data_IF_765608155623
#
_entry.id   IF_765608155623
#
_cell.length_a   1.000
_cell.length_b   1.000
_cell.length_c   1.000
_cell.angle_alpha   90.00
_cell.angle_beta   90.00
_cell.angle_gamma   90.00
#
_symmetry.space_group_name_H-M   'P 1'
#
loop_
_entity.id
_entity.type
_entity.pdbx_description
1 polymer ?
#
# COMPACT_ATOMS: atom_id res chain seq x y z
N UNK A 1 25.83 91.33 13.03
CA UNK A 1 26.12 89.65 13.30
C UNK A 1 25.21 88.56 12.55
N UNK A 2 25.05 89.08 11.23
CA UNK A 2 24.03 88.13 10.87
C UNK A 2 24.34 87.17 9.55
N UNK A 3 25.55 88.13 8.96
CA UNK A 3 25.94 87.35 7.51
C UNK A 3 26.84 86.71 7.77
N UNK A 4 27.83 86.25 9.22
CA UNK A 4 28.80 85.38 9.48
C UNK A 4 28.32 84.11 10.49
N UNK A 5 27.06 83.92 11.01
CA UNK A 5 25.90 83.12 11.22
C UNK A 5 25.80 82.30 9.84
N UNK A 6 25.31 82.77 9.31
CA UNK A 6 24.45 82.14 7.79
C UNK A 6 25.57 81.22 7.26
N UNK A 7 26.80 82.47 7.54
CA UNK A 7 27.74 81.20 6.09
C UNK A 7 28.35 80.30 7.19
N UNK A 8 28.36 80.03 8.79
CA UNK A 8 29.07 79.01 9.32
C UNK A 8 27.80 78.03 8.94
N UNK A 9 26.64 78.69 9.02
CA UNK A 9 25.66 77.08 8.50
C UNK A 9 25.55 76.67 7.57
N UNK A 10 25.60 77.40 6.22
CA UNK A 10 26.09 77.19 5.67
C UNK A 10 26.76 76.02 4.93
N UNK A 11 28.44 76.76 5.97
CA UNK A 11 29.25 75.77 5.44
C UNK A 11 29.46 75.11 6.43
N UNK A 12 28.61 74.45 7.32
CA UNK A 12 28.37 73.61 8.40
C UNK A 12 27.54 72.44 7.64
N UNK A 13 26.46 72.89 7.12
CA UNK A 13 25.52 72.10 6.45
C UNK A 13 26.23 70.95 4.67
N UNK A 14 27.30 72.36 4.45
CA UNK A 14 28.27 71.50 3.22
C UNK A 14 29.20 70.51 3.60
N UNK A 15 29.35 70.73 5.24
CA UNK A 15 30.75 69.45 5.28
C UNK A 15 29.67 68.57 6.15
N UNK A 16 28.44 68.48 6.23
CA UNK A 16 27.87 67.22 6.80
C UNK A 16 27.41 67.16 5.32
N UNK A 17 27.17 67.22 4.21
CA UNK A 17 26.52 66.59 3.07
C UNK A 17 27.85 65.58 2.55
N UNK A 18 29.28 65.80 2.69
CA UNK A 18 30.00 65.37 1.95
C UNK A 18 30.80 63.82 2.56
N UNK A 19 29.62 63.03 3.54
CA UNK A 19 30.62 61.59 3.43
C UNK A 19 29.56 60.57 3.09
N UNK A 20 29.96 60.70 1.86
CA UNK A 20 29.09 59.08 1.09
C UNK A 20 30.68 58.25 1.10
N UNK A 21 30.32 57.68 2.12
CA UNK A 21 31.12 56.36 2.31
C UNK A 21 31.56 55.95 0.67
N UNK A 22 32.76 55.75 0.29
CA UNK A 22 32.34 54.74 -1.08
C UNK A 22 32.63 53.79 -1.11
N UNK A 23 31.85 53.16 -2.50
CA UNK A 23 31.68 51.45 -1.84
C UNK A 23 32.82 50.65 -1.70
N UNK A 24 32.97 49.79 -1.14
CA UNK A 24 34.50 48.84 -1.12
C UNK A 24 34.10 48.41 -2.10
N UNK A 25 35.30 47.77 -2.52
CA UNK A 25 35.47 47.27 -3.83
C UNK A 25 35.43 45.86 -3.20
N UNK A 26 34.57 45.05 -3.74
CA UNK A 26 34.38 43.42 -3.08
C UNK A 26 35.09 42.39 -4.31
N UNK A 27 36.53 41.82 -3.22
CA UNK A 27 37.11 40.66 -4.27
C UNK A 27 36.69 39.29 -3.73
N UNK A 28 35.96 38.97 -2.46
CA UNK A 28 35.86 38.30 -2.18
C UNK A 28 34.50 38.73 -1.08
N UNK A 29 33.19 37.81 -1.65
CA UNK A 29 32.00 38.25 -1.28
C UNK A 29 31.99 37.49 -0.06
N UNK A 30 31.01 38.66 0.51
CA UNK A 30 30.89 37.52 1.97
C UNK A 30 29.11 36.65 1.91
N UNK A 31 28.31 36.79 1.29
CA UNK A 31 27.04 36.28 0.86
C UNK A 31 27.43 35.64 -0.69
N UNK A 32 27.77 35.01 -1.12
CA UNK A 32 28.41 34.57 -2.66
C UNK A 32 26.84 33.99 -2.67
N UNK A 33 26.28 33.18 -2.30
CA UNK A 33 25.18 32.38 -2.42
C UNK A 33 24.16 32.94 -2.62
N UNK A 34 23.31 34.37 -1.99
CA UNK A 34 23.02 35.19 -2.30
C UNK A 34 22.31 35.76 -3.65
N UNK A 35 21.36 36.05 -4.18
CA UNK A 35 21.25 36.18 -5.61
C UNK A 35 21.26 37.88 -5.40
N UNK A 36 21.53 38.11 -6.47
CA UNK A 36 21.71 39.98 -6.70
C UNK A 36 20.34 40.18 -7.13
N UNK A 37 19.64 41.51 -6.78
CA UNK A 37 18.72 41.56 -6.90
C UNK A 37 18.57 42.26 -8.39
N UNK A 38 18.59 41.55 -9.41
CA UNK A 38 18.48 42.50 -10.65
C UNK A 38 17.16 43.34 -11.22
N UNK A 39 18.21 44.40 -11.48
CA UNK A 39 17.13 45.29 -11.67
C UNK A 39 16.57 45.42 -12.99
N UNK A 40 15.13 45.39 -13.24
CA UNK A 40 14.31 45.01 -14.39
C UNK A 40 14.60 46.05 -15.35
N UNK A 41 13.95 45.90 -17.00
CA UNK A 41 14.86 46.42 -17.95
C UNK A 41 13.66 47.68 -17.91
N UNK A 42 12.66 47.72 -17.07
CA UNK A 42 11.59 49.20 -17.24
C UNK A 42 12.18 49.89 -16.06
N UNK A 43 13.33 49.33 -15.07
CA UNK A 43 13.94 50.19 -13.65
C UNK A 43 15.03 50.58 -14.11
N UNK A 44 15.41 50.43 -15.13
CA UNK A 44 17.20 50.62 -15.24
C UNK A 44 17.44 52.12 -15.32
N UNK A 45 16.32 52.73 -16.21
CA UNK A 45 16.48 54.39 -16.19
C UNK A 45 16.97 55.11 -15.11
N UNK A 46 16.37 54.67 -13.55
CA UNK A 46 15.90 55.06 -12.50
C UNK A 46 17.56 55.34 -11.82
N UNK A 47 17.84 56.54 -10.59
CA UNK A 47 18.96 56.97 -10.10
C UNK A 47 19.28 55.93 -9.29
N UNK A 48 17.60 55.26 -8.75
CA UNK A 48 17.63 53.71 -7.92
C UNK A 48 18.63 52.63 -8.39
N UNK A 49 18.63 52.80 -9.76
CA UNK A 49 19.38 51.57 -10.04
C UNK A 49 21.38 51.22 -10.05
N UNK A 50 21.56 52.41 -10.13
CA UNK A 50 23.03 52.59 -9.76
C UNK A 50 23.01 52.75 -8.43
N UNK A 51 22.14 52.95 -7.39
CA UNK A 51 22.48 53.28 -6.43
C UNK A 51 22.11 51.85 -5.14
N UNK A 52 21.57 50.58 -5.82
CA UNK A 52 21.77 49.53 -5.88
C UNK A 52 22.86 48.66 -5.90
N UNK A 53 23.48 48.31 -6.83
CA UNK A 53 24.71 48.24 -6.81
C UNK A 53 25.97 48.61 -5.70
N UNK A 54 25.71 50.18 -5.49
CA UNK A 54 26.18 50.46 -4.39
C UNK A 54 25.82 50.04 -2.45
N UNK A 55 24.54 49.66 -2.70
CA UNK A 55 23.86 49.60 -1.73
C UNK A 55 24.71 47.60 -1.38
N UNK A 56 24.59 46.94 -2.53
CA UNK A 56 24.76 45.69 -2.93
C UNK A 56 26.04 45.09 -2.78
N UNK A 57 27.32 46.16 -2.75
CA UNK A 57 28.31 45.98 -2.26
C UNK A 57 28.78 46.44 -1.15
N UNK A 58 28.58 47.15 -0.84
CA UNK A 58 28.30 46.88 0.98
C UNK A 58 27.93 45.51 1.68
N UNK A 59 26.83 45.08 1.36
CA UNK A 59 26.21 44.15 1.55
C UNK A 59 26.82 42.46 1.38
N UNK A 60 27.95 42.34 0.40
CA UNK A 60 28.58 41.91 -0.07
C UNK A 60 30.20 42.21 0.81
N UNK A 61 30.37 43.16 1.21
CA UNK A 61 31.50 42.86 1.99
C UNK A 61 31.37 42.91 3.10
N UNK A 62 30.15 42.24 3.88
CA UNK A 62 29.86 42.03 5.19
C UNK A 62 29.59 43.40 5.74
N UNK A 63 29.58 44.56 5.27
CA UNK A 63 29.31 46.04 6.04
C UNK A 63 27.41 45.59 6.43
N UNK A 64 26.57 45.11 6.82
CA UNK A 64 25.31 45.12 7.16
C UNK A 64 24.63 46.86 7.20
N UNK A 65 25.82 47.19 8.27
CA UNK A 65 25.31 48.39 8.84
C UNK A 65 24.78 50.18 7.55
N UNK A 66 26.13 49.55 6.57
CA UNK A 66 26.11 50.91 5.39
C UNK A 66 24.78 50.00 4.47
N UNK A 67 24.90 49.24 4.26
CA UNK A 67 24.14 48.23 3.41
C UNK A 67 22.71 48.80 3.52
N UNK A 68 22.38 47.99 4.89
CA UNK A 68 20.88 48.85 5.56
C UNK A 68 20.32 50.27 5.56
N UNK A 69 21.09 50.88 5.45
CA UNK A 69 21.31 52.46 5.57
C UNK A 69 20.60 53.30 4.22
N UNK A 70 21.62 52.40 3.19
CA UNK A 70 21.36 52.65 1.77
C UNK A 70 20.54 52.16 1.05
N UNK A 71 19.65 50.26 1.70
CA UNK A 71 18.89 49.76 0.88
C UNK A 71 17.54 50.85 2.08
N UNK A 72 17.14 51.16 2.87
CA UNK A 72 16.33 51.85 3.92
C UNK A 72 15.82 53.20 2.66
N UNK A 73 17.28 54.22 2.13
CA UNK A 73 16.95 55.40 1.32
C UNK A 73 16.61 55.28 0.31
N UNK A 74 17.02 53.85 -0.20
CA UNK A 74 16.24 53.63 -1.89
C UNK A 74 14.98 53.32 -1.29
N UNK A 75 14.27 52.30 -0.63
CA UNK A 75 12.82 52.53 -0.42
C UNK A 75 11.93 53.47 -0.11
N UNK A 76 12.56 54.31 0.89
CA UNK A 76 12.06 55.62 1.46
C UNK A 76 11.96 57.06 -0.17
N UNK A 77 12.88 56.60 -0.71
CA UNK A 77 13.45 58.07 -1.71
C UNK A 77 12.63 57.36 -3.54
N UNK A 78 12.06 55.79 -3.24
CA UNK A 78 11.94 55.37 -4.40
C UNK A 78 10.78 54.03 -4.60
N UNK A 79 9.83 54.46 -3.81
CA UNK A 79 8.73 53.70 -3.21
C UNK A 79 7.86 52.25 -4.20
N UNK A 80 8.55 52.54 -5.87
CA UNK A 80 8.26 51.64 -6.66
C UNK A 80 9.67 50.73 -6.83
N UNK A 81 10.35 51.21 -6.20
CA UNK A 81 11.93 50.35 -6.52
C UNK A 81 12.19 48.95 -5.74
N UNK A 82 11.05 47.88 -6.24
CA UNK A 82 11.03 46.51 -5.24
C UNK A 82 12.25 46.21 -5.76
N UNK A 83 13.62 46.05 -6.27
CA UNK A 83 14.42 45.42 -6.01
C UNK A 83 15.45 45.38 -4.41
N UNK A 84 15.07 47.02 -4.22
CA UNK A 84 15.90 47.24 -2.82
C UNK A 84 15.08 46.76 -1.77
N UNK A 85 13.33 46.44 -1.83
CA UNK A 85 13.06 45.88 -0.98
C UNK A 85 13.81 44.36 -0.84
N UNK A 86 13.92 43.31 -2.24
CA UNK A 86 14.31 42.17 -2.21
C UNK A 86 15.89 42.63 -1.52
N UNK A 87 16.69 43.44 -1.82
CA UNK A 87 17.88 43.42 -0.71
C UNK A 87 17.90 44.00 0.98
N UNK A 88 16.92 44.71 1.10
CA UNK A 88 16.09 44.34 2.33
C UNK A 88 16.21 43.05 2.87
N UNK A 89 15.50 42.36 2.28
CA UNK A 89 15.11 40.73 2.46
C UNK A 89 16.68 40.05 2.62
N UNK A 90 17.06 40.22 1.99
CA UNK A 90 18.47 39.30 1.66
C UNK A 90 19.33 39.94 3.26
N UNK A 91 19.39 41.30 3.52
CA UNK A 91 20.20 41.67 4.58
C UNK A 91 19.75 41.58 5.72
N UNK A 92 18.36 41.14 6.40
CA UNK A 92 17.47 40.46 7.73
C UNK A 92 17.72 38.94 7.36
N UNK A 93 17.73 38.01 6.53
CA UNK A 93 18.45 36.65 6.14
C UNK A 93 19.73 36.61 6.69
N UNK A 94 20.49 37.60 6.42
CA UNK A 94 22.49 37.31 6.41
C UNK A 94 22.01 37.93 8.11
N UNK A 95 21.17 38.37 8.82
CA UNK A 95 21.08 39.12 10.41
C UNK A 95 20.53 37.83 11.33
N UNK A 96 19.86 36.69 10.26
CA UNK A 96 18.94 35.43 11.08
C UNK A 96 17.59 36.09 11.32
N UNK A 97 17.16 37.52 10.84
CA UNK A 97 15.54 37.73 11.26
C UNK A 97 14.68 37.35 9.74
N UNK A 98 14.73 36.35 10.00
CA UNK A 98 13.59 35.53 8.79
C UNK A 98 12.31 35.86 8.41
N UNK A 99 11.74 36.68 9.63
CA UNK A 99 10.52 36.82 9.30
C UNK A 99 10.47 38.64 8.97
N UNK A 100 11.13 39.37 9.42
CA UNK A 100 11.73 40.60 8.39
C UNK A 100 11.84 40.59 6.91
N UNK A 101 12.71 39.62 6.79
CA UNK A 101 12.66 39.18 5.32
C UNK A 101 11.74 38.74 4.44
N UNK A 102 11.15 37.66 4.86
CA UNK A 102 10.04 37.25 4.29
C UNK A 102 8.80 38.20 4.23
N UNK A 103 8.86 39.30 4.64
CA UNK A 103 8.28 40.92 4.97
C UNK A 103 8.67 41.72 3.76
N UNK A 104 9.47 41.77 3.68
CA UNK A 104 10.66 42.62 2.55
C UNK A 104 10.56 41.78 1.15
N UNK A 105 10.34 40.58 1.45
CA UNK A 105 10.59 39.40 0.08
C UNK A 105 8.86 39.95 -0.30
N UNK A 106 8.29 39.40 0.53
CA UNK A 106 6.41 39.55 0.15
C UNK A 106 6.35 41.10 -0.39
N UNK A 107 6.79 41.76 -0.22
CA UNK A 107 6.76 43.45 -0.44
C UNK A 107 7.04 43.52 -2.26
N UNK A 108 8.31 42.95 -2.40
CA UNK A 108 9.14 43.24 -3.64
C UNK A 108 8.10 42.06 -4.66
N UNK A 109 7.63 41.09 -3.89
CA UNK A 109 6.92 39.90 -4.62
C UNK A 109 5.29 40.78 -5.23
N UNK A 110 4.89 40.96 -4.10
CA UNK A 110 3.71 42.46 -4.13
C UNK A 110 3.80 43.15 -5.47
N UNK A 111 5.00 44.04 -5.81
CA UNK A 111 5.42 44.65 -6.36
C UNK A 111 5.35 44.41 -7.63
N UNK A 112 5.97 43.16 -8.22
CA UNK A 112 6.16 42.16 -9.23
C UNK A 112 6.14 40.81 -8.92
N UNK A 113 5.06 39.63 -9.43
CA UNK A 113 4.72 38.67 -9.22
C UNK A 113 5.62 37.76 -9.94
N UNK A 114 6.56 38.34 -10.69
CA UNK A 114 7.25 37.68 -11.52
C UNK A 114 9.07 37.61 -10.84
N UNK A 115 8.86 38.12 -9.96
CA UNK A 115 10.73 39.05 -9.52
C UNK A 115 11.28 37.78 -9.46
N UNK A 116 12.03 37.54 -9.70
CA UNK A 116 13.20 35.82 -9.21
C UNK A 116 13.54 35.94 -8.46
N UNK A 117 14.35 37.22 -7.86
CA UNK A 117 15.54 37.19 -6.87
C UNK A 117 14.49 37.35 -5.47
N UNK A 118 13.40 37.85 -5.16
CA UNK A 118 12.53 37.89 -4.44
C UNK A 118 11.63 36.28 -4.73
N UNK A 119 11.03 36.06 -5.47
CA UNK A 119 10.45 34.73 -5.14
C UNK A 119 11.91 33.70 -4.36
N UNK A 120 13.14 33.52 -5.19
CA UNK A 120 14.17 32.71 -4.53
C UNK A 120 14.29 33.30 -2.87
N UNK A 121 14.52 34.70 -2.58
CA UNK A 121 14.97 34.77 -1.15
C UNK A 121 13.86 34.78 -0.01
N UNK A 122 12.03 34.84 -0.64
CA UNK A 122 10.96 34.35 0.04
C UNK A 122 11.25 32.74 0.47
N UNK A 123 11.15 32.33 -0.80
CA UNK A 123 11.54 30.78 -0.49
C UNK A 123 12.51 30.43 0.84
N UNK A 124 13.78 30.90 1.22
CA UNK A 124 15.09 30.64 1.99
C UNK A 124 14.24 31.69 3.02
N UNK A 125 13.47 32.64 3.09
CA UNK A 125 13.39 33.47 4.62
C UNK A 125 11.69 32.25 4.83
N UNK A 126 11.28 31.46 4.10
CA UNK A 126 10.12 30.81 4.63
C UNK A 126 10.52 29.39 5.50
N UNK A 127 11.60 29.06 5.01
CA UNK A 127 12.36 27.35 5.60
C UNK A 127 12.96 28.10 6.56
N UNK A 128 13.87 29.27 6.82
CA UNK A 128 14.62 29.23 7.42
C UNK A 128 12.72 29.61 9.21
N UNK A 129 11.69 30.08 8.25
CA UNK A 129 10.64 29.95 9.48
C UNK A 129 9.62 28.52 9.68
N UNK A 130 10.31 27.81 9.16
CA UNK A 130 10.11 26.24 9.01
C UNK A 130 8.53 25.94 8.50
N UNK A 131 7.97 27.17 7.31
CA UNK A 131 6.79 27.15 6.73
C UNK A 131 7.52 25.96 4.97
N UNK A 132 7.70 25.43 5.48
CA UNK A 132 8.31 24.37 4.13
C UNK A 132 7.32 24.63 2.67
N UNK A 133 6.27 24.19 3.16
CA UNK A 133 4.88 24.27 2.11
C UNK A 133 4.90 25.70 1.33
N UNK A 134 5.27 27.27 2.50
CA UNK A 134 4.77 28.40 1.63
C UNK A 134 6.30 28.36 0.73
N UNK A 135 7.81 27.82 1.03
CA UNK A 135 8.85 28.11 0.61
C UNK A 135 8.73 27.23 -0.58
N UNK A 136 8.36 26.09 -0.66
CA UNK A 136 7.72 25.27 -1.59
C UNK A 136 7.33 25.77 -3.09
N UNK A 137 6.68 26.46 -2.68
CA UNK A 137 5.23 27.26 -3.56
C UNK A 137 6.28 28.84 -4.22
N UNK A 138 6.90 29.20 -3.38
CA UNK A 138 8.03 29.87 -3.76
C UNK A 138 8.88 30.00 -4.80
N UNK A 139 9.46 28.84 -4.53
CA UNK A 139 10.90 28.46 -5.26
C UNK A 139 9.90 27.76 -6.56
N UNK A 140 8.80 26.93 -6.56
CA UNK A 140 8.34 26.51 -7.93
C UNK A 140 7.81 27.89 -8.98
N UNK A 141 7.57 29.05 -8.10
CA UNK A 141 7.32 29.87 -9.34
C UNK A 141 8.38 30.31 -9.35
N UNK A 142 9.70 30.52 -9.16
CA UNK A 142 10.74 31.15 -9.55
C UNK A 142 11.75 30.04 -10.69
N UNK A 143 11.31 28.76 -10.17
CA UNK A 143 11.37 27.64 -10.88
C UNK A 143 10.85 28.22 -12.74
N UNK A 144 9.63 28.20 -12.18
CA UNK A 144 8.33 28.41 -13.51
C UNK A 144 9.43 29.61 -14.20
N UNK A 145 10.03 30.76 -14.19
CA UNK A 145 10.34 31.80 -14.44
C UNK A 145 11.76 31.62 -15.12
N UNK A 146 12.73 31.21 -14.27
CA UNK A 146 14.14 30.84 -14.28
C UNK A 146 14.46 29.14 -14.35
N UNK A 147 14.65 28.36 -15.02
CA UNK A 147 14.72 26.71 -14.83
C UNK A 147 16.57 26.99 -14.86
N UNK A 148 17.55 27.72 -15.35
CA UNK A 148 18.41 27.47 -14.49
C UNK A 148 19.25 27.95 -13.73
N UNK A 149 17.96 27.84 -12.51
CA UNK A 149 18.84 27.88 -10.84
C UNK A 149 18.82 26.34 -10.15
N UNK A 150 19.77 25.83 -10.75
CA UNK A 150 19.50 24.29 -10.55
C UNK A 150 19.77 23.93 -9.11
N UNK A 151 20.33 25.05 -7.93
CA UNK A 151 20.25 24.76 -6.66
C UNK A 151 19.06 24.90 -6.23
N UNK A 152 18.23 25.22 -6.70
CA UNK A 152 16.66 25.62 -5.79
C UNK A 152 15.97 24.31 -6.73
N UNK A 153 16.18 24.01 -8.14
CA UNK A 153 15.37 22.98 -8.44
C UNK A 153 15.71 21.62 -7.60
N UNK A 154 16.87 21.80 -6.86
CA UNK A 154 17.64 20.55 -6.55
C UNK A 154 16.48 20.43 -5.02
N UNK A 155 16.35 21.93 -4.58
CA UNK A 155 15.98 21.84 -3.06
C UNK A 155 14.26 21.81 -3.18
N UNK A 156 13.67 21.88 -4.37
CA UNK A 156 12.52 21.82 -4.54
C UNK A 156 12.00 19.95 -4.71
N UNK A 157 13.02 19.33 -5.24
CA UNK A 157 12.61 17.80 -5.40
C UNK A 157 12.66 17.88 -3.93
N UNK A 158 13.92 18.18 -2.86
CA UNK A 158 14.15 17.39 -1.41
C UNK A 158 12.73 17.83 -0.86
N UNK A 159 12.52 18.80 -0.98
CA UNK A 159 11.51 19.60 0.11
C UNK A 159 9.80 18.77 -0.57
N UNK A 160 9.97 18.55 -2.22
CA UNK A 160 8.46 17.93 -2.08
C UNK A 160 8.44 16.31 -1.70
N UNK A 161 9.90 15.64 -2.12
CA UNK A 161 9.96 14.67 -0.84
C UNK A 161 9.39 14.43 0.26
N UNK A 162 10.22 15.30 0.97
CA UNK A 162 9.27 15.22 2.31
C UNK A 162 8.55 15.77 2.74
N UNK A 163 7.54 16.38 2.28
CA UNK A 163 6.22 16.94 2.32
C UNK A 163 5.33 15.96 1.72
N UNK A 164 6.02 15.21 1.15
CA UNK A 164 5.10 13.99 0.57
C UNK A 164 5.08 12.27 1.91
N UNK A 165 6.35 12.35 2.22
CA UNK A 165 6.55 11.64 3.08
C UNK A 165 5.66 12.02 4.63
N UNK A 166 6.03 13.38 4.65
CA UNK A 166 5.11 13.67 6.59
C UNK A 166 3.90 13.53 6.08
N UNK A 167 3.18 14.17 4.86
CA UNK A 167 1.84 13.52 4.28
C UNK A 167 1.14 12.23 4.42
N UNK A 168 1.79 11.32 3.77
CA UNK A 168 1.79 10.35 3.86
C UNK A 168 1.28 9.53 5.45
N UNK A 169 2.45 10.08 6.20
CA UNK A 169 2.74 9.41 7.72
C UNK A 169 1.14 10.46 8.41
N UNK A 170 0.81 11.63 7.76
CA UNK A 170 -0.26 11.74 8.88
C UNK A 170 -1.45 11.40 8.07
N UNK A 171 -1.39 10.82 7.02
CA UNK A 171 -2.89 10.08 6.33
C UNK A 171 -2.69 8.79 7.29
N UNK A 172 -1.73 8.19 7.02
CA UNK A 172 -1.73 6.92 7.94
C UNK A 172 -2.19 6.59 9.31
N UNK A 173 -1.85 7.77 10.18
CA UNK A 173 -2.17 8.67 11.58
C UNK A 173 -3.79 8.58 11.84
N UNK A 174 -3.94 9.06 10.87
CA UNK A 174 -5.43 9.54 10.83
C UNK A 174 -6.46 8.34 10.71
N UNK A 175 -6.08 7.30 9.83
CA UNK A 175 -6.36 6.14 9.45
C UNK A 175 -6.42 4.89 11.20
N UNK A 176 -5.25 5.03 11.48
CA UNK A 176 -4.84 4.21 12.30
C UNK A 176 -5.49 4.94 13.78
N UNK A 177 -5.88 5.91 13.60
CA UNK A 177 -6.85 7.20 14.53
C UNK A 177 -8.28 6.79 14.33
N UNK A 178 -8.63 6.10 13.59
CA UNK A 178 -9.79 5.53 12.89
C UNK A 178 -10.60 7.05 12.37
N UNK A 179 -10.03 7.85 11.97
CA UNK A 179 -10.32 9.33 11.71
C UNK A 179 -10.26 8.74 9.47
N UNK A 180 -11.06 7.89 9.31
CA UNK A 180 -11.04 7.41 8.16
C UNK A 180 -11.22 8.47 7.00
N UNK A 181 -12.53 9.37 6.97
CA UNK A 181 -12.59 10.42 5.97
C UNK A 181 -11.65 11.13 5.64
N UNK A 182 -10.73 11.83 6.96
CA UNK A 182 -9.79 12.73 7.39
C UNK A 182 -8.47 11.64 6.28
N UNK A 183 -8.42 10.72 6.42
CA UNK A 183 -7.51 9.76 5.55
C UNK A 183 -7.67 9.81 4.19
N UNK A 184 -8.60 9.57 3.86
CA UNK A 184 -8.90 9.48 2.61
C UNK A 184 -8.87 10.86 2.10
N UNK A 185 -9.39 12.03 2.45
CA UNK A 185 -9.25 13.28 2.05
C UNK A 185 -7.29 13.34 1.50
N UNK A 186 -6.77 12.99 2.60
CA UNK A 186 -5.38 13.29 2.53
C UNK A 186 -4.62 12.50 1.58
N UNK A 187 -5.29 10.91 1.13
CA UNK A 187 -4.52 10.41 -0.05
C UNK A 187 -4.93 10.73 -1.20
N UNK A 188 -6.45 11.09 -1.55
CA UNK A 188 -6.87 11.89 -2.40
C UNK A 188 -6.03 12.92 -2.84
N UNK A 189 -5.55 13.86 -2.12
CA UNK A 189 -4.54 14.72 -2.46
C UNK A 189 -3.24 14.09 -2.47
N UNK A 190 -2.83 13.72 -1.97
CA UNK A 190 -1.59 12.50 -2.75
C UNK A 190 -1.72 12.22 -4.24
N UNK A 191 -2.82 11.55 -4.60
CA UNK A 191 -2.62 10.74 -5.86
C UNK A 191 -3.04 11.99 -6.82
N UNK A 192 -3.51 12.99 -6.46
CA UNK A 192 -3.87 14.05 -6.72
C UNK A 192 -2.41 14.93 -7.50
N UNK A 193 -1.26 14.85 -6.87
CA UNK A 193 -0.11 14.89 -6.97
C UNK A 193 0.88 14.33 -7.69
N UNK A 194 0.29 12.54 -7.44
CA UNK A 194 1.44 11.67 -8.26
C UNK A 194 0.01 10.54 -8.08
N UNK A 195 -0.46 10.73 -9.60
CA UNK A 195 -1.51 9.67 -10.17
C UNK A 195 -1.15 8.38 -10.38
N UNK A 196 0.16 8.34 -11.13
CA UNK A 196 0.79 7.14 -11.07
C UNK A 196 1.60 5.93 -10.14
N UNK A 197 1.02 6.70 -8.56
CA UNK A 197 1.48 5.93 -7.46
C UNK A 197 0.94 4.50 -7.17
N UNK A 198 1.25 3.33 -7.99
CA UNK A 198 0.75 2.14 -7.36
C UNK A 198 0.41 2.07 -5.73
N UNK A 199 1.24 2.61 -4.63
CA UNK A 199 1.28 2.69 -3.78
C UNK A 199 0.23 3.40 -2.32
N UNK A 200 0.18 4.50 -3.66
CA UNK A 200 -1.27 5.86 -3.00
C UNK A 200 -1.91 4.74 -3.12
N UNK A 201 -3.20 4.27 -4.63
CA UNK A 201 -3.32 3.68 -4.99
C UNK A 201 -4.29 2.53 -3.43
N UNK A 202 -2.91 1.64 -3.69
CA UNK A 202 -3.42 0.48 -2.90
C UNK A 202 -3.60 1.35 -1.27
N UNK A 203 -3.08 2.10 -0.41
CA UNK A 203 -2.91 2.67 0.96
C UNK A 203 -4.63 3.18 0.82
N UNK A 204 -4.87 4.10 -0.11
CA UNK A 204 -6.33 4.35 -0.58
C UNK A 204 -7.42 3.15 -0.19
N UNK A 205 -6.99 2.42 -1.46
CA UNK A 205 -8.04 1.03 -1.23
C UNK A 205 -8.09 0.50 0.42
N UNK A 206 -7.23 0.38 1.24
CA UNK A 206 -7.12 0.18 2.22
C UNK A 206 -8.58 0.94 3.09
N UNK A 207 -7.97 2.06 3.09
CA UNK A 207 -8.99 3.13 4.13
C UNK A 207 -10.63 2.87 3.15
N UNK A 208 -10.64 2.56 1.84
CA UNK A 208 -11.88 2.76 1.46
C UNK A 208 -13.04 1.35 2.19
N UNK A 209 -11.87 -0.08 2.03
CA UNK A 209 -12.44 -1.08 3.00
C UNK A 209 -12.62 -0.94 4.67
N UNK A 210 -11.93 0.07 4.88
CA UNK A 210 -11.93 0.31 6.17
C UNK A 210 -13.50 0.56 6.71
N UNK A 211 -13.46 1.93 5.32
CA UNK A 211 -15.21 2.75 5.39
C UNK A 211 -16.16 2.24 4.83
N UNK A 212 -16.01 0.42 4.38
CA UNK A 212 -16.89 -0.15 4.23
C UNK A 212 -17.42 0.12 2.91
N UNK A 213 -16.47 0.81 2.12
CA UNK A 213 -16.61 1.03 0.38
C UNK A 213 -16.23 0.27 -0.14
N UNK A 214 -16.42 -0.75 -0.42
CA UNK A 214 -16.22 -1.82 -1.11
C UNK A 214 -15.54 -2.07 -2.29
N UNK A 215 -16.85 -1.24 -3.28
CA UNK A 215 -16.53 -0.70 -4.38
C UNK A 215 -15.20 0.09 -5.03
N UNK A 216 -15.48 1.32 -4.57
CA UNK A 216 -14.37 2.16 -4.26
C UNK A 216 -12.90 1.96 -3.73
N UNK A 217 -13.21 0.72 -3.11
CA UNK A 217 -11.75 0.02 -2.58
C UNK A 217 -11.16 -0.94 -3.93
N UNK A 218 -12.14 -1.41 -4.36
CA UNK A 218 -11.53 -2.24 -5.44
C UNK A 218 -11.35 -1.73 -6.78
N UNK A 219 -11.58 -0.26 -6.87
CA UNK A 219 -11.62 0.66 -7.88
C UNK A 219 -10.00 0.94 -8.15
N UNK A 220 -9.58 1.35 -6.21
CA UNK A 220 -8.42 1.93 -6.23
C UNK A 220 -7.43 0.66 -6.10
N UNK A 221 -7.67 -0.20 -5.66
CA UNK A 221 -7.36 -1.69 -5.96
C UNK A 221 -6.54 -2.28 -7.49
N UNK A 222 -7.41 -2.38 -8.05
CA UNK A 222 -7.54 -2.22 -9.81
C UNK A 222 -6.23 -1.42 -10.37
N UNK A 223 -6.41 -0.05 -9.67
CA UNK A 223 -5.54 0.87 -10.37
C UNK A 223 -3.96 0.47 -9.77
N UNK A 224 -4.03 0.31 -8.78
CA UNK A 224 -2.92 -0.22 -7.78
C UNK A 224 -1.95 -1.48 -8.60
N UNK A 225 -2.89 -2.23 -8.68
CA UNK A 225 -2.57 -3.65 -9.83
C UNK A 225 -1.72 -3.50 -11.29
N UNK A 226 -2.67 -2.31 -11.84
CA UNK A 226 -2.29 -2.15 -13.39
C UNK A 226 -1.39 -1.45 -13.26
N UNK A 227 -1.02 -0.24 -12.57
CA UNK A 227 0.62 0.48 -12.22
C UNK A 227 1.50 -0.26 -11.81
N UNK A 228 2.03 -1.37 -10.56
CA UNK A 228 2.54 -2.15 -10.81
C UNK A 228 1.78 -3.52 -10.09
N UNK A 229 2.01 -4.68 -11.69
CA UNK A 229 1.65 -6.09 -11.58
C UNK A 229 2.28 -6.91 -10.22
N UNK A 230 3.26 -6.33 -10.15
CA UNK A 230 4.49 -7.14 -9.25
C UNK A 230 4.09 -7.08 -7.73
N UNK A 231 3.13 -6.22 -7.00
CA UNK A 231 2.87 -6.14 -6.24
C UNK A 231 2.03 -7.08 -5.40
N UNK A 232 2.56 -7.97 -4.34
CA UNK A 232 1.10 -9.05 -4.15
C UNK A 232 0.04 -8.54 -2.75
N UNK A 233 0.80 -6.87 -2.17
CA UNK A 233 -0.31 -6.29 -1.35
C UNK A 233 -1.78 -6.28 -2.36
N UNK A 234 -1.43 -5.59 -3.54
CA UNK A 234 -3.02 -5.07 -4.38
C UNK A 234 -3.56 -6.66 -4.41
N UNK A 235 -2.98 -7.71 -4.46
CA UNK A 235 -3.97 -8.74 -5.15
C UNK A 235 -4.22 -9.36 -4.04
N UNK A 236 -3.19 -9.44 -2.81
CA UNK A 236 -4.29 -9.83 -1.15
C UNK A 236 -5.09 -8.83 -1.16
N UNK A 237 -5.32 -7.46 -0.94
CA UNK A 237 -6.44 -6.65 -1.15
C UNK A 237 -7.47 -7.11 -1.66
N UNK A 238 -7.42 -7.21 -3.30
CA UNK A 238 -8.45 -7.66 -3.93
C UNK A 238 -8.82 -9.15 -3.75
N UNK A 239 -8.67 -10.18 -3.54
CA UNK A 239 -8.64 -10.77 -2.70
C UNK A 239 -9.71 -11.40 -1.67
N UNK A 240 -9.27 -10.61 -0.51
CA UNK A 240 -9.99 -10.18 0.68
C UNK A 240 -11.47 -9.36 0.56
N UNK A 241 -11.30 -8.44 -0.58
CA UNK A 241 -12.29 -7.87 -0.53
C UNK A 241 -13.41 -8.83 -1.53
N UNK A 242 -13.38 -9.81 -2.12
CA UNK A 242 -13.75 -10.95 -2.71
C UNK A 242 -14.46 -11.56 -2.07
N UNK A 243 -13.76 -12.07 -1.21
CA UNK A 243 -14.06 -12.84 -0.27
C UNK A 243 -15.24 -12.76 0.87
N UNK A 244 -14.68 -11.13 1.64
CA UNK A 244 -16.03 -10.72 2.11
C UNK A 244 -17.00 -10.61 1.28
N UNK A 245 -17.22 -10.27 -0.06
CA UNK A 245 -18.44 -10.45 -0.71
C UNK A 245 -19.12 -11.39 -0.85
N UNK A 246 -18.12 -12.89 -0.69
CA UNK A 246 -18.70 -14.04 -0.88
C UNK A 246 -18.00 -14.82 -2.03
N UNK A 247 -17.27 -13.96 -3.18
CA UNK A 247 -17.06 -14.23 -4.88
C UNK A 247 -15.72 -14.91 -4.64
N UNK A 248 -15.47 -16.21 -3.53
CA UNK A 248 -14.22 -17.06 -2.85
C UNK A 248 -13.88 -17.55 -4.59
N UNK A 249 -14.20 -17.64 -5.40
CA UNK A 249 -13.38 -18.11 -6.73
C UNK A 249 -12.32 -16.66 -7.02
N UNK A 250 -12.88 -15.31 -7.17
CA UNK A 250 -11.90 -14.15 -7.81
C UNK A 250 -11.19 -14.20 -6.34
N UNK A 251 -11.32 -14.14 -5.33
CA UNK A 251 -10.26 -14.35 -4.36
C UNK A 251 -9.49 -15.78 -4.30
N UNK A 252 -9.62 -16.67 -4.33
CA UNK A 252 -9.06 -17.94 -4.46
C UNK A 252 -7.70 -17.65 -5.40
N UNK A 253 -8.26 -16.69 -6.93
CA UNK A 253 -7.66 -16.39 -8.25
C UNK A 253 -7.03 -15.32 -7.91
N UNK A 254 -7.11 -14.11 -7.08
CA UNK A 254 -5.67 -13.22 -6.63
C UNK A 254 -4.86 -13.92 -5.85
N UNK A 255 -5.43 -14.53 -4.38
CA UNK A 255 -4.22 -14.89 -3.66
C UNK A 255 -3.52 -16.33 -4.60
N UNK A 256 -3.67 -16.91 -5.22
CA UNK A 256 -3.08 -17.63 -6.60
C UNK A 256 -1.95 -16.40 -6.77
N UNK A 257 -2.11 -15.50 -7.16
CA UNK A 257 -1.51 -14.52 -7.37
C UNK A 257 -0.36 -14.50 -6.01
N UNK A 258 -1.03 -13.54 -4.90
CA UNK A 258 0.03 -13.59 -4.54
C UNK A 258 0.73 -14.95 -3.57
N UNK A 259 0.21 -16.05 -3.83
CA UNK A 259 1.33 -17.16 -3.30
C UNK A 259 2.60 -17.44 -4.35
N UNK A 260 2.02 -17.40 -6.07
CA UNK A 260 3.67 -16.85 -6.80
C UNK A 260 4.66 -16.14 -6.45
N UNK A 261 4.13 -14.33 -5.67
CA UNK A 261 4.62 -13.20 -5.90
C UNK A 261 5.52 -13.57 -4.53
N UNK A 262 4.89 -14.16 -3.18
CA UNK A 262 5.08 -13.99 -2.11
C UNK A 262 4.55 -15.41 -1.58
N UNK A 263 5.25 -16.62 -1.90
CA UNK A 263 4.88 -17.63 -0.92
C UNK A 263 5.29 -17.36 0.46
N UNK A 264 4.00 -17.79 0.85
CA UNK A 264 4.14 -18.29 2.60
C UNK A 264 2.60 -19.36 3.02
N UNK A 265 3.45 -19.90 3.94
CA UNK A 265 2.21 -21.10 5.05
C UNK A 265 0.72 -20.35 5.58
N UNK A 266 1.24 -19.12 5.24
CA UNK A 266 -0.10 -18.25 5.70
C UNK A 266 -1.29 -18.28 4.44
N UNK A 267 -0.89 -18.23 3.32
CA UNK A 267 -1.34 -17.54 1.77
C UNK A 267 -1.85 -19.34 1.48
N UNK A 268 -0.91 -20.05 1.84
CA UNK A 268 -1.49 -21.46 1.28
C UNK A 268 -2.78 -21.64 2.13
N UNK A 269 -2.18 -22.03 3.30
CA UNK A 269 -3.67 -22.63 4.25
C UNK A 269 -5.19 -21.77 4.01
N UNK A 270 -5.02 -20.23 3.60
CA UNK A 270 -5.77 -19.30 3.40
C UNK A 270 -6.72 -19.68 1.77
N UNK A 271 -5.58 -20.24 1.21
CA UNK A 271 -6.52 -21.15 -0.41
C UNK A 271 -7.04 -21.95 -0.12
N UNK A 272 -6.15 -22.72 0.97
CA UNK A 272 -6.84 -24.18 0.88
C UNK A 272 -8.02 -24.33 1.63
N UNK A 273 -8.07 -23.08 2.43
CA UNK A 273 -9.35 -23.44 3.32
C UNK A 273 -10.71 -22.54 2.93
N UNK A 274 -10.56 -21.52 1.60
CA UNK A 274 -11.27 -21.00 0.47
C UNK A 274 -11.49 -22.24 -0.69
N UNK A 275 -10.70 -22.89 -0.76
CA UNK A 275 -11.00 -23.77 -1.95
C UNK A 275 -11.92 -24.55 -1.25
N UNK A 276 -11.77 -25.08 -0.13
CA UNK A 276 -12.81 -26.43 0.62
C UNK A 276 -14.24 -25.89 1.21
N UNK A 277 -14.17 -24.73 1.52
CA UNK A 277 -15.52 -23.79 1.62
C UNK A 277 -16.13 -23.75 -0.02
N UNK A 278 -15.34 -23.26 -1.07
CA UNK A 278 -15.66 -23.17 -2.20
C UNK A 278 -16.56 -24.66 -2.87
N UNK A 279 -15.87 -25.79 -2.56
CA UNK A 279 -16.18 -27.30 -2.84
C UNK A 279 -17.43 -27.85 -2.13
N UNK A 280 -17.57 -27.52 -0.49
CA UNK A 280 -18.42 -27.86 -0.06
C UNK A 280 -19.39 -26.98 -0.21
N UNK A 281 -19.42 -25.77 -0.62
CA UNK A 281 -20.70 -25.12 -0.87
C UNK A 281 -21.49 -25.64 -2.51
N UNK A 282 -20.35 -26.05 -3.20
CA UNK A 282 -21.09 -26.98 -4.69
C UNK A 282 -21.69 -28.07 -4.25
N UNK A 283 -21.71 -29.03 -3.36
CA UNK A 283 -22.05 -30.27 -3.22
C UNK A 283 -24.11 -30.07 -3.28
N UNK A 284 -24.26 -31.05 -3.43
CA UNK A 284 -25.30 -31.37 -3.25
C UNK A 284 -26.01 -31.18 -1.98
N UNK A 285 -27.36 -30.40 -1.64
CA UNK A 285 -27.80 -30.39 -0.39
C UNK A 285 -27.75 -31.68 0.59
N UNK A 286 -28.50 -32.58 -0.48
CA UNK A 286 -28.46 -34.21 0.17
C UNK A 286 -26.93 -34.47 0.82
N UNK A 287 -26.02 -34.21 -0.02
CA UNK A 287 -24.46 -34.60 0.92
C UNK A 287 -24.08 -33.83 2.14
N UNK A 288 -25.04 -32.42 1.95
CA UNK A 288 -24.85 -31.51 3.10
C UNK A 288 -25.27 -31.79 4.19
N UNK A 289 -26.23 -32.20 4.04
CA UNK A 289 -27.23 -33.28 5.14
C UNK A 289 -26.54 -34.50 5.89
N UNK A 290 -25.51 -35.28 5.40
CA UNK A 290 -25.18 -36.13 6.01
C UNK A 290 -24.85 -35.71 7.34
N UNK A 291 -23.63 -34.51 7.08
CA UNK A 291 -22.58 -34.27 8.34
C UNK A 291 -23.29 -33.92 9.68
N UNK A 292 -25.12 -33.64 9.68
CA UNK A 292 -25.37 -33.64 10.82
C UNK A 292 -26.15 -34.89 11.84
N UNK A 293 -25.87 -36.55 10.69
CA UNK A 293 -26.52 -37.35 11.27
C UNK A 293 -26.05 -38.30 12.35
N UNK A 294 -26.23 -38.47 13.63
CA UNK A 294 -26.08 -39.75 14.09
C UNK A 294 -25.36 -40.77 13.68
N UNK A 295 -26.16 -41.09 12.54
CA UNK A 295 -26.26 -42.41 11.72
C UNK A 295 -26.05 -42.45 10.10
N UNK A 296 -25.47 -42.56 9.42
CA UNK A 296 -25.16 -42.71 7.64
C UNK A 296 -25.19 -44.32 7.34
N UNK A 297 -26.10 -44.08 5.92
CA UNK A 297 -26.69 -45.22 5.66
C UNK A 297 -25.08 -45.25 4.84
N UNK A 298 -25.69 -46.62 3.97
CA UNK A 298 -24.58 -46.97 2.68
C UNK A 298 -24.62 -46.45 1.70
N UNK A 299 -25.64 -45.56 1.22
CA UNK A 299 -26.05 -44.71 -0.04
C UNK A 299 -25.45 -43.37 0.33
N UNK A 300 -25.85 -43.01 1.39
CA UNK A 300 -24.99 -41.31 1.87
C UNK A 300 -23.13 -41.54 2.04
N UNK A 301 -23.42 -42.60 2.62
CA UNK A 301 -21.41 -42.88 2.39
C UNK A 301 -21.01 -43.12 1.54
N UNK A 302 -21.87 -43.75 0.36
CA UNK A 302 -21.08 -44.08 -0.86
C UNK A 302 -21.11 -42.80 -1.88
N UNK A 303 -22.29 -41.53 -1.66
CA UNK A 303 -22.09 -40.25 -2.19
C UNK A 303 -20.89 -39.66 -0.96
N UNK A 304 -20.64 -39.82 0.04
CA UNK A 304 -19.36 -39.03 0.65
C UNK A 304 -18.36 -39.59 -0.34
N UNK A 305 -17.78 -40.45 -0.03
CA UNK A 305 -16.67 -41.48 -0.72
C UNK A 305 -16.35 -40.39 -2.29
N UNK A 306 -18.14 -40.84 -2.63
CA UNK A 306 -17.73 -40.23 -4.21
C UNK A 306 -17.38 -39.22 -5.16
N UNK A 307 -17.73 -38.42 -3.68
CA UNK A 307 -17.37 -36.77 -3.59
C UNK A 307 -16.50 -36.05 -3.63
N UNK A 308 -15.87 -37.31 -2.34
CA UNK A 308 -14.43 -36.50 -1.65
C UNK A 308 -13.65 -36.81 -2.74
N UNK A 309 -13.55 -38.20 -2.97
CA UNK A 309 -11.75 -39.18 -3.83
C UNK A 309 -12.63 -39.28 -5.47
N UNK A 310 -13.16 -38.79 -6.16
CA UNK A 310 -13.78 -38.75 -7.62
C UNK A 310 -12.48 -39.00 -8.19
N UNK A 311 -11.37 -38.23 -8.27
CA UNK A 311 -10.43 -38.40 -8.97
C UNK A 311 -9.49 -39.94 -8.88
N UNK A 312 -9.61 -40.72 -7.13
CA UNK A 312 -8.81 -41.75 -6.52
C UNK A 312 -9.63 -42.66 -7.30
N UNK A 313 -11.09 -42.45 -7.45
CA UNK A 313 -11.92 -43.84 -7.83
C UNK A 313 -11.93 -43.50 -9.34
N UNK A 314 -11.63 -42.24 -10.07
CA UNK A 314 -11.57 -42.74 -11.48
C UNK A 314 -10.55 -43.04 -11.98
N UNK A 315 -9.66 -43.52 -11.33
CA UNK A 315 -8.28 -43.88 -11.39
C UNK A 315 -8.51 -45.75 -12.19
N UNK A 316 -9.29 -46.70 -10.69
CA UNK A 316 -10.15 -48.16 -10.87
C UNK A 316 -10.48 -47.95 -11.93
N UNK A 317 -11.60 -47.24 -12.46
CA UNK A 317 -12.64 -47.51 -13.01
C UNK A 317 -12.23 -47.73 -14.98
N UNK A 318 -10.47 -47.88 -14.49
CA UNK A 318 -10.26 -47.67 -16.58
C UNK A 318 -9.92 -49.16 -16.24
N UNK A 319 -10.21 -50.24 -15.29
CA UNK A 319 -9.35 -51.62 -15.20
C UNK A 319 -10.59 -52.45 -15.63
N UNK A 320 -11.47 -51.93 -16.57
CA UNK A 320 -13.06 -52.44 -17.17
C UNK A 320 -14.25 -53.42 -16.03
N UNK A 321 -13.30 -53.54 -14.82
CA UNK A 321 -14.75 -54.12 -13.60
C UNK A 321 -16.32 -53.24 -14.07
N UNK A 322 -17.14 -54.14 -14.80
CA UNK A 322 -17.95 -54.05 -14.94
C UNK A 322 -19.15 -54.61 -13.32
N UNK A 323 -19.55 -53.72 -12.86
CA UNK A 323 -20.45 -54.23 -11.80
C UNK A 323 -21.75 -53.98 -12.03
N UNK A 324 -22.67 -55.22 -11.78
CA UNK A 324 -24.39 -54.91 -11.68
C UNK A 324 -25.14 -55.13 -10.62
N UNK A 325 -25.75 -53.22 -10.51
CA UNK A 325 -26.33 -53.48 -9.22
C UNK A 325 -28.04 -53.17 -9.54
N UNK A 326 -28.59 -53.66 -8.72
CA UNK A 326 -30.20 -53.70 -8.96
C UNK A 326 -31.18 -53.57 -8.59
N UNK A 327 -30.73 -52.49 -6.90
CA UNK A 327 -31.23 -51.35 -6.06
C UNK A 327 -31.55 -50.57 -6.19
N UNK A 328 -30.65 -49.46 -6.80
CA UNK A 328 -30.32 -48.51 -7.04
C UNK A 328 -30.60 -47.26 -7.56
N UNK A 329 -31.82 -47.59 -8.81
CA UNK A 329 -32.22 -46.87 -10.19
C UNK A 329 -33.05 -45.74 -9.66
N UNK A 330 -33.51 -45.52 -8.62
CA UNK A 330 -34.44 -44.29 -8.27
C UNK A 330 -33.76 -43.72 -6.73
N UNK A 331 -32.30 -44.22 -6.73
CA UNK A 331 -31.72 -43.61 -5.48
C UNK A 331 -30.99 -42.43 -6.16
N UNK A 332 -30.89 -41.13 -5.18
CA UNK A 332 -30.38 -40.02 -5.02
C UNK A 332 -28.67 -40.24 -5.67
N UNK A 333 -28.57 -40.81 -4.59
CA UNK A 333 -26.80 -41.28 -4.71
C UNK A 333 -26.44 -42.53 -5.90
N UNK A 334 -27.14 -42.70 -6.86
CA UNK A 334 -26.77 -43.33 -7.81
C UNK A 334 -25.58 -43.71 -8.46
N UNK A 335 -25.03 -42.29 -9.11
CA UNK A 335 -24.01 -42.25 -9.85
C UNK A 335 -22.71 -42.71 -8.94
N UNK A 336 -22.65 -41.68 -7.28
CA UNK A 336 -21.59 -42.67 -6.33
C UNK A 336 -21.64 -43.50 -6.41
N UNK A 337 -23.04 -44.54 -6.37
CA UNK A 337 -22.98 -45.85 -5.51
C UNK A 337 -22.10 -46.58 -7.12
N UNK A 338 -22.22 -46.65 -7.66
CA UNK A 338 -21.58 -47.00 -9.39
C UNK A 338 -20.12 -46.57 -9.30
N UNK A 339 -19.92 -45.52 -8.96
CA UNK A 339 -18.45 -45.43 -8.96
C UNK A 339 -17.39 -45.85 -7.71
N UNK A 340 -18.11 -45.92 -6.53
CA UNK A 340 -17.54 -46.77 -5.06
C UNK A 340 -17.61 -48.39 -5.71
N UNK A 341 -18.71 -49.20 -6.07
CA UNK A 341 -18.80 -50.38 -6.12
C UNK A 341 -17.83 -50.74 -7.66
N UNK A 342 -17.32 -49.80 -8.89
CA UNK A 342 -17.07 -50.51 -9.75
C UNK A 342 -15.17 -50.29 -9.52
N UNK A 343 -15.05 -49.18 -8.41
CA UNK A 343 -13.52 -49.10 -7.80
C UNK A 343 -13.46 -50.51 -6.94
N UNK A 344 -14.24 -51.51 -6.24
CA UNK A 344 -13.87 -52.34 -5.50
C UNK A 344 -14.22 -51.94 -3.92
N UNK A 345 -14.14 -50.39 -3.37
CA UNK A 345 -14.57 -49.76 -2.61
C UNK A 345 -15.76 -50.58 -1.46
N UNK A 346 -16.62 -50.01 -2.06
CA UNK A 346 -17.95 -50.83 -1.71
C UNK A 346 -18.71 -52.22 -1.93
N UNK A 347 -18.63 -52.66 -1.93
CA UNK A 347 -19.25 -54.39 -2.20
C UNK A 347 -20.82 -54.09 -2.12
N UNK A 348 -21.79 -55.06 -3.14
CA UNK A 348 -22.64 -55.58 -3.34
C UNK A 348 -23.09 -57.25 -2.56
N UNK A 349 -24.27 -57.60 -1.99
CA UNK A 349 -24.67 -58.55 -2.06
C UNK A 349 -24.77 -60.02 -3.28
N UNK A 350 -24.55 -60.89 -2.49
CA UNK A 350 -24.67 -62.13 -3.18
C UNK A 350 -26.47 -62.00 -4.42
N UNK A 351 -27.11 -61.53 -4.33
CA UNK A 351 -28.49 -60.65 -5.10
C UNK A 351 -28.40 -59.88 -5.90
N UNK A 352 -26.55 -59.13 -6.03
CA UNK A 352 -26.59 -57.90 -6.73
C UNK A 352 -27.25 -56.87 -6.44
N UNK A 353 -27.34 -56.88 -4.72
CA UNK A 353 -28.11 -55.83 -4.14
C UNK A 353 -27.40 -55.27 -3.13
N UNK A 354 -27.01 -53.69 -3.40
CA UNK A 354 -26.05 -52.72 -2.50
C UNK A 354 -26.74 -52.35 -1.32
N UNK A 355 -28.17 -52.30 -1.32
CA UNK A 355 -28.93 -51.78 -0.29
C UNK A 355 -28.33 -50.55 0.21
N UNK A 356 -28.80 -49.51 -0.46
CA UNK A 356 -28.45 -47.97 -0.36
C UNK A 356 -28.91 -47.54 1.17
N UNK A 357 -30.10 -48.03 1.23
CA UNK A 357 -30.67 -47.56 2.87
C UNK A 357 -30.05 -48.40 4.35
N UNK A 358 -29.66 -49.54 4.14
CA UNK A 358 -28.90 -49.93 5.27
C UNK A 358 -28.07 -49.12 5.75
N UNK A 359 -28.10 -48.97 7.18
CA UNK A 359 -27.00 -48.09 7.67
C UNK A 359 -25.39 -49.16 7.89
N UNK A 360 -24.37 -48.04 7.71
CA UNK A 360 -23.15 -48.35 8.29
C UNK A 360 -23.03 -48.67 9.22
N UNK A 361 -22.15 -49.83 9.91
CA UNK A 361 -22.22 -50.77 10.87
C UNK A 361 -20.63 -50.15 11.54
N UNK A 362 -19.75 -49.47 12.50
CA UNK A 362 -18.68 -49.77 12.59
C UNK A 362 -17.39 -50.44 11.84
N UNK A 363 -18.08 -51.79 11.97
CA UNK A 363 -17.05 -52.81 11.04
C UNK A 363 -17.64 -52.85 9.42
N UNK A 364 -18.37 -52.59 8.96
CA UNK A 364 -18.83 -52.36 7.48
C UNK A 364 -18.08 -50.70 7.37
N UNK A 365 -17.66 -49.98 8.07
CA UNK A 365 -16.79 -48.88 8.04
C UNK A 365 -15.54 -49.04 7.29
N UNK A 366 -14.89 -49.62 9.16
CA UNK A 366 -13.39 -50.31 9.10
C UNK A 366 -13.07 -51.26 7.55
N UNK A 367 -13.66 -51.85 7.05
CA UNK A 367 -13.88 -52.57 5.61
C UNK A 367 -13.51 -51.86 4.36
N UNK A 368 -14.56 -50.73 4.52
CA UNK A 368 -14.55 -49.65 3.59
C UNK A 368 -13.72 -48.64 3.22
N UNK A 369 -13.36 -48.38 4.22
CA UNK A 369 -11.97 -47.53 4.86
C UNK A 369 -10.52 -48.20 4.20
N UNK A 370 -10.63 -49.86 4.70
CA UNK A 370 -9.34 -50.39 4.29
C UNK A 370 -9.53 -50.24 2.92
N UNK A 371 -10.47 -50.55 2.04
CA UNK A 371 -10.15 -50.90 0.41
C UNK A 371 -9.86 -49.45 0.03
N UNK A 372 -10.29 -48.36 0.60
CA UNK A 372 -9.97 -46.80 0.02
C UNK A 372 -8.30 -46.77 0.54
N UNK A 373 -7.90 -47.48 1.82
CA UNK A 373 -6.83 -47.20 1.68
C UNK A 373 -5.69 -47.96 0.51
N UNK A 374 -6.43 -49.15 0.40
CA UNK A 374 -5.59 -49.96 -0.81
C UNK A 374 -5.82 -49.26 -2.21
N UNK A 375 -6.77 -48.43 -2.46
CA UNK A 375 -6.57 -47.72 -3.54
C UNK A 375 -5.38 -46.61 -3.69
N UNK A 376 -5.52 -45.77 -2.70
CA UNK A 376 -4.67 -44.88 -2.27
C UNK A 376 -2.96 -45.34 -2.36
N UNK A 377 -2.74 -46.49 -1.71
CA UNK A 377 -1.81 -47.31 -2.08
C UNK A 377 -0.78 -47.39 -3.34
N UNK A 378 -2.05 -48.32 -4.14
CA UNK A 378 -2.31 -48.56 -5.79
C UNK A 378 -1.81 -47.04 -6.22
N UNK A 379 -2.10 -45.92 -5.82
CA UNK A 379 -1.96 -44.25 -7.10
C UNK A 379 -0.96 -44.08 -6.30
N UNK A 380 -0.44 -43.92 -4.96
CA UNK A 380 1.56 -43.98 -4.29
C UNK A 380 1.34 -45.15 -3.54
N UNK A 381 2.70 -46.17 -3.94
CA UNK A 381 3.04 -46.54 -3.25
C UNK A 381 4.11 -46.04 -1.92
N UNK A 382 4.34 -45.42 -2.11
CA UNK A 382 5.08 -44.46 -0.82
C UNK A 382 4.24 -43.81 0.13
N UNK A 383 2.85 -43.76 0.06
CA UNK A 383 2.24 -43.57 1.22
C UNK A 383 1.91 -44.15 1.38
N UNK A 384 1.80 -46.14 1.40
CA UNK A 384 1.38 -47.25 1.91
C UNK A 384 2.33 -47.25 3.42
N UNK A 385 4.03 -46.31 2.73
CA UNK A 385 5.18 -46.94 3.23
C UNK A 385 5.28 -45.97 4.82
N UNK A 386 4.32 -45.17 4.86
CA UNK A 386 4.42 -44.10 5.91
C UNK A 386 3.26 -44.19 6.92
N UNK A 387 2.27 -45.33 6.38
CA UNK A 387 1.20 -45.69 7.88
C UNK A 387 1.94 -46.26 9.02
N UNK A 388 1.58 -46.07 10.01
CA UNK A 388 2.08 -46.92 11.25
C UNK A 388 1.63 -48.42 10.95
N UNK A 389 2.03 -48.74 11.36
CA UNK A 389 1.74 -50.87 11.67
C UNK A 389 1.62 -50.94 13.04
N UNK A 390 0.36 -51.28 13.66
CA UNK A 390 0.05 -52.06 15.47
C UNK A 390 -0.66 -53.30 15.26
N UNK A 391 -0.84 -53.99 16.11
CA UNK A 391 -2.00 -54.53 16.53
C UNK A 391 -2.53 -54.21 17.81
N UNK A 392 -3.75 -53.51 17.19
CA UNK A 392 -4.36 -53.08 18.52
C UNK A 392 -5.43 -54.54 19.21
N UNK A 393 -5.98 -54.33 20.09
CA UNK A 393 -6.75 -55.34 20.53
C UNK A 393 -8.13 -54.77 21.22
N UNK A 394 -8.94 -55.15 20.39
CA UNK A 394 -10.38 -54.37 20.46
C UNK A 394 -11.26 -55.53 21.84
N UNK A 395 -12.03 -54.35 22.53
CA UNK A 395 -13.20 -55.13 23.25
C UNK A 395 -14.03 -55.78 22.77
N UNK A 396 -14.48 -55.00 21.94
CA UNK A 396 -15.52 -55.55 21.36
C UNK A 396 -15.85 -56.58 20.00
N UNK A 397 -14.65 -56.49 19.28
CA UNK A 397 -14.07 -57.63 18.50
C UNK A 397 -13.31 -58.83 18.85
N UNK A 398 -13.15 -60.21 18.76
CA UNK A 398 -12.53 -61.13 18.91
C UNK A 398 -11.96 -61.05 17.38
N UNK A 399 -10.16 -61.46 17.55
CA UNK A 399 -9.18 -61.33 16.93
C UNK A 399 -9.61 -62.70 15.65
N UNK A 400 -10.92 -63.48 15.54
CA UNK A 400 -11.09 -64.53 15.01
C UNK A 400 -11.90 -63.95 13.93
N UNK A 401 -12.47 -62.85 14.30
CA UNK A 401 -13.66 -61.81 13.61
C UNK A 401 -13.42 -61.75 12.01
N UNK A 402 -14.02 -61.93 11.19
CA UNK A 402 -14.23 -61.77 9.59
C UNK A 402 -12.96 -59.99 9.34
N UNK A 403 -13.70 -59.39 9.77
CA UNK A 403 -12.89 -57.73 9.79
C UNK A 403 -12.42 -57.57 10.76
N UNK A 404 -11.66 -58.29 11.44
CA UNK A 404 -10.73 -57.82 12.41
C UNK A 404 -9.04 -57.38 11.59
N UNK A 405 -8.93 -57.44 10.15
CA UNK A 405 -7.55 -57.07 9.92
C UNK A 405 -8.36 -56.27 9.24
N UNK A 406 -9.36 -55.83 8.89
CA UNK A 406 -9.32 -54.01 8.05
C UNK A 406 -9.37 -53.50 9.37
N UNK A 407 -10.19 -53.86 10.28
CA UNK A 407 -10.32 -52.81 11.99
C UNK A 407 -8.79 -52.21 12.43
N UNK A 408 -8.09 -53.65 12.29
CA UNK A 408 -6.90 -53.19 12.98
C UNK A 408 -5.65 -52.51 11.98
N UNK A 409 -6.49 -52.63 10.77
CA UNK A 409 -5.67 -51.40 9.53
C UNK A 409 -5.68 -50.36 9.74
N UNK A 410 -6.85 -49.76 9.73
CA UNK A 410 -7.72 -48.52 9.94
C UNK A 410 -7.38 -48.15 11.27
N UNK A 411 -7.36 -48.90 12.34
CA UNK A 411 -6.73 -48.24 13.68
C UNK A 411 -5.69 -47.61 13.89
N UNK A 412 -4.78 -48.84 13.27
CA UNK A 412 -3.28 -48.20 13.55
C UNK A 412 -2.96 -47.31 12.49
N UNK A 413 -3.59 -46.85 11.23
CA UNK A 413 -3.49 -45.95 10.35
C UNK A 413 -3.61 -44.61 10.97
N UNK A 414 -4.60 -44.54 12.30
CA UNK A 414 -4.76 -43.47 12.72
C UNK A 414 -6.02 -42.87 11.97
N UNK A 415 -7.03 -43.47 11.19
CA UNK A 415 -8.23 -43.30 10.47
C UNK A 415 -9.75 -43.35 11.65
N UNK A 416 -9.62 -44.11 12.17
CA UNK A 416 -10.46 -44.61 13.60
C UNK A 416 -9.78 -44.77 14.52
N UNK A 417 -11.01 -44.67 15.55
CA UNK A 417 -9.82 -44.98 17.21
C UNK A 417 -10.68 -45.83 17.34
N UNK A 418 -10.25 -46.48 19.09
CA UNK A 418 -11.01 -47.35 19.76
C UNK A 418 -12.21 -47.13 20.28
N UNK A 419 -12.90 -48.22 20.56
CA UNK A 419 -13.82 -47.69 21.25
C UNK A 419 -13.58 -48.06 22.74
N UNK A 420 -13.36 -47.22 23.99
CA UNK A 420 -13.34 -47.58 25.10
C UNK A 420 -14.07 -48.31 25.91
N UNK A 421 -14.65 -49.38 26.07
CA UNK A 421 -15.72 -50.27 26.69
C UNK A 421 -16.26 -49.60 28.38
#
# INVERSE_FOLDING_TARGET
MTRTILRAVLIAALLVAGCSVRPPVVTSPAYPDYLYPTVPAELLGSPAARRLDDAWAFFQAGDLANAERRYVVLVETSPGFYPAEAGLGWLHLARGDARAAELHFGRAVAASTDYVPALVGRGEALLALDDSEAALRSFEAALALDAGLSHIGRAVEQLRFTLVSQRITAAREHAAAGRLPAARAAYEQLIAGSPDSAFLHLELGRVERDLEDAAAALGHVQRAIELDPSDPAAFRLEGELHAAAGDLAVAIAAFERVDRLAPSDEVTRQLEQWREQLRLAALPPEIRAISGQAMVTRGELAALIGSRFADLLAVSLDEGRTVIVTDTRDHWAQGWILDVTRSGVMGVDAAYRFDPARTVRRADLAEIVSALLDLLAAGDPGVAARWPSGQPVFSDMPACHLRYASAARVVSGGVMGVLEG
#
